data_IF_212394772365
#
_entry.id   IF_212394772365
#
_cell.length_a   1.000
_cell.length_b   1.000
_cell.length_c   1.000
_cell.angle_alpha   90.00
_cell.angle_beta   90.00
_cell.angle_gamma   90.00
#
_symmetry.space_group_name_H-M   'P 1'
#
loop_
_entity.id
_entity.type
_entity.pdbx_description
1 polymer ?
#
# COMPACT_ATOMS: atom_id res chain seq x y z
N UNK A 1 41.06 -39.11 30.65
CA UNK A 1 40.60 -38.80 28.92
C UNK A 1 40.56 -37.43 29.01
N UNK A 2 41.26 -36.53 28.45
CA UNK A 2 41.03 -34.71 28.45
C UNK A 2 39.98 -34.53 27.85
N UNK A 3 38.35 -34.06 28.41
CA UNK A 3 37.57 -33.67 27.51
C UNK A 3 38.22 -32.09 26.80
N UNK A 4 38.29 -32.02 25.59
CA UNK A 4 38.84 -31.51 24.47
C UNK A 4 37.44 -30.30 24.76
N UNK A 5 38.42 -29.07 25.51
CA UNK A 5 37.59 -27.35 25.42
C UNK A 5 37.37 -27.14 23.60
N UNK A 6 35.80 -27.18 22.94
CA UNK A 6 36.04 -26.91 21.80
C UNK A 6 35.61 -25.07 22.08
N UNK A 7 37.02 -24.60 21.67
CA UNK A 7 36.36 -23.35 21.70
C UNK A 7 35.63 -23.19 20.38
N UNK A 8 34.52 -22.44 20.83
CA UNK A 8 33.06 -22.18 19.78
C UNK A 8 33.30 -20.40 19.92
N UNK A 9 34.12 -19.94 18.63
CA UNK A 9 34.52 -18.29 18.40
C UNK A 9 32.85 -17.91 18.48
N UNK A 10 32.12 -18.39 18.57
CA UNK A 10 30.73 -17.45 18.63
C UNK A 10 29.93 -18.33 19.66
N UNK A 11 29.53 -17.99 21.01
CA UNK A 11 29.04 -18.16 21.56
C UNK A 11 27.72 -17.23 21.42
N UNK A 12 26.83 -18.69 21.50
CA UNK A 12 25.24 -18.29 21.69
C UNK A 12 24.93 -17.30 22.44
N UNK A 13 24.53 -16.32 22.99
CA UNK A 13 24.10 -15.40 24.14
C UNK A 13 22.60 -15.95 23.69
N UNK A 14 21.98 -16.22 24.74
CA UNK A 14 20.75 -16.25 24.92
C UNK A 14 19.94 -15.30 25.49
N UNK A 15 19.00 -14.68 24.57
CA UNK A 15 18.37 -12.98 24.63
C UNK A 15 17.42 -13.70 24.88
N UNK A 16 16.88 -12.92 26.14
CA UNK A 16 15.57 -13.37 26.47
C UNK A 16 14.68 -12.55 25.59
N UNK A 17 13.48 -13.29 25.15
CA UNK A 17 12.69 -12.68 24.26
C UNK A 17 12.03 -11.95 24.90
N UNK A 18 11.69 -10.86 24.14
CA UNK A 18 10.89 -9.48 25.04
C UNK A 18 9.71 -10.38 24.97
N UNK A 19 8.08 -10.09 25.83
CA UNK A 19 7.02 -10.08 25.94
C UNK A 19 6.82 -9.86 24.64
N UNK A 20 5.64 -10.62 23.70
CA UNK A 20 4.76 -10.27 23.22
C UNK A 20 3.26 -9.54 23.06
N UNK A 21 2.96 -8.27 22.92
CA UNK A 21 1.75 -7.49 23.02
C UNK A 21 0.68 -7.82 21.70
N UNK A 22 -0.32 -7.80 22.00
CA UNK A 22 -1.29 -8.04 21.09
C UNK A 22 -2.17 -6.62 21.26
N UNK A 23 -2.20 -6.19 19.84
CA UNK A 23 -2.69 -4.72 19.60
C UNK A 23 -4.31 -5.74 18.70
N UNK A 24 -5.28 -4.82 19.16
CA UNK A 24 -6.47 -4.91 18.05
C UNK A 24 -6.67 -3.69 17.07
N UNK A 25 -6.28 -4.17 15.91
CA UNK A 25 -6.63 -3.01 14.92
C UNK A 25 -8.02 -3.09 13.91
N UNK A 26 -8.99 -3.78 14.61
CA UNK A 26 -10.63 -4.00 14.05
C UNK A 26 -10.96 -2.40 13.97
N UNK A 27 -11.59 -2.29 12.68
CA UNK A 27 -12.02 -1.27 12.16
C UNK A 27 -12.94 -1.37 11.09
N UNK A 28 -13.67 -0.19 11.21
CA UNK A 28 -15.10 -0.53 9.69
C UNK A 28 -14.56 0.86 9.13
N UNK A 29 -14.72 0.38 7.77
CA UNK A 29 -14.68 1.30 6.74
C UNK A 29 -15.27 1.39 5.77
N UNK A 30 -16.28 2.55 5.33
CA UNK A 30 -17.32 2.75 4.52
C UNK A 30 -16.60 3.29 3.40
N UNK A 31 -17.09 3.05 2.56
CA UNK A 31 -16.48 3.41 0.61
C UNK A 31 -17.96 2.90 0.06
N UNK A 32 -17.60 4.17 -1.28
CA UNK A 32 -18.71 3.93 -2.74
C UNK A 32 -18.12 3.14 -3.70
N UNK A 33 -18.61 1.62 -3.85
CA UNK A 33 -18.04 1.47 -5.28
C UNK A 33 -18.71 0.97 -6.62
N UNK A 34 -17.78 1.41 -7.89
CA UNK A 34 -18.50 1.11 -8.69
C UNK A 34 -18.48 -0.86 -9.14
N UNK A 35 -19.44 -0.94 -9.85
CA UNK A 35 -19.52 -2.32 -10.48
C UNK A 35 -17.96 -2.95 -11.36
N UNK A 36 -17.56 -3.77 -11.23
CA UNK A 36 -16.26 -3.90 -12.12
C UNK A 36 -15.03 -3.46 -11.53
N UNK A 37 -14.75 -2.67 -11.04
CA UNK A 37 -13.28 -2.35 -10.59
C UNK A 37 -12.64 -2.34 -9.25
N UNK A 38 -11.44 -2.73 -9.14
CA UNK A 38 -10.84 -3.28 -7.82
C UNK A 38 -10.66 -1.87 -6.90
N UNK A 39 -10.83 -2.08 -5.36
CA UNK A 39 -10.47 -0.81 -4.10
C UNK A 39 -9.84 -1.71 -3.07
N UNK A 40 -9.10 -0.72 -2.95
CA UNK A 40 -8.34 -0.97 -1.67
C UNK A 40 -8.97 -1.05 -0.72
N UNK A 41 -9.49 -2.12 0.31
CA UNK A 41 -9.88 -1.51 1.73
C UNK A 41 -9.20 -1.36 2.62
N UNK A 42 -7.67 -1.97 2.48
CA UNK A 42 -7.00 -2.13 3.50
C UNK A 42 -5.85 -1.83 3.06
N UNK A 43 -4.70 -1.42 3.80
CA UNK A 43 -3.21 -1.41 3.51
C UNK A 43 -2.83 -1.24 4.86
N UNK A 44 -1.91 -2.74 5.62
CA UNK A 44 -1.60 -2.86 6.80
C UNK A 44 -0.09 -3.21 6.72
N UNK A 45 0.98 -2.04 7.17
CA UNK A 45 2.25 -3.04 7.18
C UNK A 45 2.52 -3.98 8.29
N UNK A 46 3.16 -4.48 7.66
CA UNK A 46 4.38 -5.68 8.88
C UNK A 46 5.44 -5.90 8.56
N UNK A 47 5.63 -5.97 10.44
CA UNK A 47 6.97 -5.99 10.55
C UNK A 47 7.49 -7.63 10.45
N UNK A 48 8.83 -7.68 10.30
CA UNK A 48 8.91 -9.31 10.37
C UNK A 48 9.00 -9.86 11.77
N UNK A 49 8.30 -10.71 12.02
CA UNK A 49 7.86 -11.46 13.60
C UNK A 49 6.48 -11.34 13.76
N UNK A 50 5.99 -10.25 13.14
CA UNK A 50 4.65 -10.00 13.44
C UNK A 50 3.56 -11.35 13.12
N UNK A 51 2.34 -11.55 13.69
CA UNK A 51 1.47 -12.18 13.36
C UNK A 51 0.35 -11.68 13.47
N UNK A 52 -0.69 -11.49 12.04
CA UNK A 52 -1.83 -11.16 11.64
C UNK A 52 -2.84 -12.13 11.62
N UNK A 53 -4.03 -12.18 12.12
CA UNK A 53 -5.07 -12.72 12.03
C UNK A 53 -6.39 -11.50 11.75
N UNK A 54 -6.73 -11.71 9.92
CA UNK A 54 -7.28 -10.65 9.71
C UNK A 54 -8.65 -11.70 9.16
N UNK A 55 -10.01 -11.23 9.27
CA UNK A 55 -11.38 -11.33 9.40
C UNK A 55 -11.81 -10.19 8.91
N UNK A 56 -12.63 -10.23 7.40
CA UNK A 56 -13.55 -9.14 7.08
C UNK A 56 -15.07 -9.61 7.26
N UNK A 57 -16.24 -8.96 7.91
CA UNK A 57 -17.22 -8.85 7.62
C UNK A 57 -17.88 -7.75 6.41
N UNK A 58 -18.69 -8.00 5.00
CA UNK A 58 -18.57 -7.25 4.31
C UNK A 58 -20.72 -7.37 4.19
N UNK A 59 -21.10 -5.79 4.56
CA UNK A 59 -22.53 -5.10 3.79
C UNK A 59 -22.33 -4.37 3.06
N UNK A 60 -23.21 -4.97 1.59
CA UNK A 60 -23.34 -4.03 0.53
C UNK A 60 -24.64 -3.53 0.76
N UNK A 61 -25.01 -2.42 0.02
CA UNK A 61 -26.15 -1.52 0.08
C UNK A 61 -26.13 -0.86 -1.61
N UNK A 62 -27.25 -1.72 -2.14
CA UNK A 62 -27.16 -0.59 -3.35
C UNK A 62 -27.99 0.09 -3.86
N UNK A 63 -28.08 1.34 -4.41
CA UNK A 63 -29.01 2.58 -4.79
C UNK A 63 -30.10 1.57 -5.73
N UNK A 64 -31.58 2.40 -5.27
CA UNK A 64 -32.40 1.85 -5.72
C UNK A 64 -32.38 1.84 -7.52
N UNK A 65 -32.52 0.82 -7.60
CA UNK A 65 -32.24 0.55 -9.41
C UNK A 65 -34.07 1.08 -10.43
N UNK A 66 -33.98 1.88 -11.16
CA UNK A 66 -35.12 2.50 -12.02
C UNK A 66 -35.79 1.03 -12.74
N UNK A 67 -35.05 0.29 -12.80
CA UNK A 67 -35.86 -0.75 -13.35
C UNK A 67 -35.16 -2.00 -13.04
N UNK A 68 -36.16 -2.97 -12.13
CA UNK A 68 -35.84 -4.54 -11.85
C UNK A 68 -34.70 -5.18 -12.28
N UNK A 69 -33.59 -5.23 -11.79
CA UNK A 69 -32.45 -6.35 -12.27
C UNK A 69 -32.90 -7.78 -12.00
N UNK A 70 -32.57 -8.61 -12.90
CA UNK A 70 -32.88 -10.17 -12.85
C UNK A 70 -31.05 -10.27 -13.18
N UNK A 71 -30.43 -10.79 -11.77
CA UNK A 71 -29.39 -11.16 -11.68
C UNK A 71 -28.53 -11.32 -9.78
N UNK A 72 -27.35 -11.54 -9.78
CA UNK A 72 -27.40 -11.80 -8.23
C UNK A 72 -26.01 -10.76 -8.76
N UNK A 73 -25.84 -10.06 -7.62
CA UNK A 73 -24.67 -9.30 -7.07
C UNK A 73 -23.63 -9.93 -6.32
N UNK A 74 -22.40 -10.66 -6.92
CA UNK A 74 -21.34 -11.25 -5.94
C UNK A 74 -20.00 -10.34 -5.55
N UNK A 75 -19.80 -9.85 -4.44
CA UNK A 75 -18.54 -9.01 -3.69
C UNK A 75 -17.52 -10.00 -3.30
N UNK A 76 -16.09 -9.94 -3.69
CA UNK A 76 -15.06 -10.49 -2.74
C UNK A 76 -14.36 -9.60 -2.12
N UNK A 77 -13.44 -10.56 -1.08
CA UNK A 77 -12.57 -9.42 -0.36
C UNK A 77 -11.51 -10.37 -0.89
N UNK A 78 -9.95 -9.69 -1.74
CA UNK A 78 -9.15 -10.85 -1.07
C UNK A 78 -7.91 -10.33 -1.04
N UNK A 79 -7.43 -11.31 -0.42
CA UNK A 79 -6.45 -10.77 0.95
C UNK A 79 -4.77 -11.26 0.13
N UNK A 80 -3.44 -10.28 -0.33
CA UNK A 80 -2.62 -10.28 -0.60
C UNK A 80 -1.05 -9.23 0.40
N UNK A 81 -0.31 -10.32 0.37
CA UNK A 81 0.70 -10.04 0.91
C UNK A 81 1.86 -9.80 -0.42
N UNK A 82 2.37 -8.23 -0.14
CA UNK A 82 3.37 -7.96 -0.77
C UNK A 82 4.69 -7.71 0.29
N UNK A 83 5.85 -7.99 -0.08
CA UNK A 83 6.56 -7.81 -0.04
C UNK A 83 7.30 -6.76 -0.40
N UNK A 84 8.23 -5.75 0.32
CA UNK A 84 8.97 -4.52 -0.24
C UNK A 84 10.07 -4.95 -1.05
N UNK A 85 10.62 -5.61 -1.07
CA UNK A 85 11.48 -6.16 -2.00
C UNK A 85 11.36 -6.26 -3.62
N UNK A 86 9.59 -6.25 -3.61
CA UNK A 86 9.25 -6.62 -4.62
C UNK A 86 8.67 -5.30 -5.60
N UNK A 87 8.86 -4.24 -4.75
CA UNK A 87 8.00 -2.87 -4.64
C UNK A 87 9.20 -1.93 -5.17
N UNK A 88 10.45 -2.37 -4.54
CA UNK A 88 11.21 -1.60 -4.56
C UNK A 88 12.85 -2.17 -4.35
N UNK A 89 14.03 -1.90 -5.25
CA UNK A 89 14.66 -2.88 -5.47
C UNK A 89 16.22 -2.40 -4.77
N UNK A 90 15.89 -1.00 -4.36
CA UNK A 90 17.23 -0.92 -3.00
C UNK A 90 16.39 -0.85 -1.50
N UNK A 91 15.65 -1.68 -1.41
CA UNK A 91 14.75 -2.19 -0.47
C UNK A 91 16.04 -3.29 0.80
N UNK A 92 16.78 -3.76 0.33
CA UNK A 92 18.03 -4.50 0.65
C UNK A 92 18.98 -3.12 1.44
N UNK A 93 19.61 -2.77 0.41
CA UNK A 93 20.04 -2.00 0.63
C UNK A 93 19.81 -0.46 1.67
N UNK A 94 18.48 -0.40 1.87
CA UNK A 94 18.36 0.39 3.05
C UNK A 94 17.65 -0.17 4.31
N UNK A 95 18.05 -1.36 4.41
CA UNK A 95 17.61 -2.27 5.52
C UNK A 95 18.88 -2.68 6.47
N UNK A 96 19.70 -3.12 5.14
CA UNK A 96 20.94 -3.06 5.74
C UNK A 96 22.23 -2.62 5.56
N UNK A 97 22.12 -1.12 5.01
CA UNK A 97 22.88 0.06 4.95
C UNK A 97 24.13 -0.31 3.73
N UNK A 98 23.53 -1.49 2.89
CA UNK A 98 24.59 -1.71 1.52
C UNK A 98 26.16 -2.37 1.82
N UNK A 99 26.53 -2.01 0.68
CA UNK A 99 27.83 -2.60 1.03
C UNK A 99 29.04 -1.91 2.37
N UNK A 100 28.71 -0.75 2.14
CA UNK A 100 29.77 -0.06 2.93
C UNK A 100 28.48 -0.22 4.49
N UNK A 101 27.41 -0.51 4.84
CA UNK A 101 26.89 -0.13 5.98
C UNK A 101 26.36 1.52 5.98
N UNK A 102 26.89 2.27 5.29
CA UNK A 102 26.53 3.86 5.69
C UNK A 102 25.41 4.33 4.37
N UNK A 103 25.14 2.99 3.53
CA UNK A 103 23.86 3.74 2.34
C UNK A 103 22.60 3.36 2.67
N UNK A 104 22.27 4.68 2.37
CA UNK A 104 20.78 5.19 3.11
C UNK A 104 20.02 5.71 1.50
N UNK A 105 19.68 4.69 0.51
CA UNK A 105 18.61 4.93 -0.51
C UNK A 105 17.37 5.44 0.60
N UNK A 106 16.87 6.67 -0.46
CA UNK A 106 15.04 7.08 -0.14
C UNK A 106 14.46 6.83 -0.57
N UNK A 107 13.10 6.02 0.60
CA UNK A 107 12.25 5.11 0.52
C UNK A 107 11.45 6.29 -0.91
N UNK A 108 10.76 5.22 -2.01
CA UNK A 108 10.16 5.57 -3.00
C UNK A 108 8.84 6.64 -2.53
N UNK A 109 8.76 7.70 -2.82
CA UNK A 109 7.50 9.21 -2.18
C UNK A 109 7.22 10.07 -3.40
N UNK A 110 6.25 10.70 -2.86
CA UNK A 110 5.25 11.32 -3.86
C UNK A 110 4.90 12.55 -2.66
N UNK A 111 4.97 13.75 -3.18
CA UNK A 111 4.43 14.92 -2.80
C UNK A 111 3.28 14.81 -2.61
N UNK A 112 2.28 15.31 -1.27
CA UNK A 112 0.87 15.32 -1.48
C UNK A 112 0.27 16.33 -2.96
N UNK A 113 1.10 17.47 -2.48
CA UNK A 113 1.10 18.81 -3.76
C UNK A 113 0.53 18.21 -4.84
N UNK A 114 1.95 16.92 -5.64
CA UNK A 114 2.05 16.86 -6.75
C UNK A 114 0.81 15.84 -6.80
N UNK A 115 0.38 14.95 -6.05
CA UNK A 115 -1.05 14.46 -6.47
C UNK A 115 -2.40 15.14 -6.46
N UNK A 116 -2.13 16.07 -5.80
CA UNK A 116 -3.57 17.05 -6.59
C UNK A 116 -3.60 17.60 -7.60
N UNK A 117 -1.95 17.99 -8.16
CA UNK A 117 -1.96 18.65 -9.48
C UNK A 117 -2.29 17.97 -10.49
N UNK A 118 -2.11 16.98 -10.71
CA UNK A 118 -2.18 15.49 -11.27
C UNK A 118 -3.65 15.67 -12.11
N UNK A 119 -4.64 15.51 -10.80
CA UNK A 119 -5.60 15.49 -10.90
C UNK A 119 -6.60 16.75 -11.27
N UNK A 120 -5.92 18.38 -11.16
CA UNK A 120 -6.51 19.53 -11.35
C UNK A 120 -6.39 19.85 -12.74
N UNK A 121 -5.37 19.17 -13.62
CA UNK A 121 -5.00 19.06 -15.11
C UNK A 121 -5.84 18.31 -15.86
N UNK A 122 -7.24 17.78 -15.04
CA UNK A 122 -8.28 16.62 -15.90
C UNK A 122 -9.47 17.75 -15.80
N UNK A 123 -9.63 18.55 -16.19
CA UNK A 123 -10.62 19.67 -17.08
C UNK A 123 -11.67 20.28 -15.28
N UNK A 124 -11.19 21.15 -15.30
CA UNK A 124 -12.90 22.21 -14.87
C UNK A 124 -13.34 22.62 -13.95
N UNK A 125 -13.10 20.98 -12.47
CA UNK A 125 -13.32 20.65 -11.23
C UNK A 125 -12.68 21.38 -10.32
N UNK A 126 -12.88 22.61 -10.19
CA UNK A 126 -12.07 23.48 -8.96
C UNK A 126 -12.49 22.56 -7.46
N UNK A 127 -13.86 21.75 -7.09
CA UNK A 127 -14.51 20.94 -6.24
C UNK A 127 -13.84 19.89 -5.73
N UNK A 128 -13.75 19.67 -4.61
CA UNK A 128 -13.21 18.06 -4.60
C UNK A 128 -12.64 17.33 -5.59
N UNK A 129 -11.44 17.88 -5.75
CA UNK A 129 -9.97 17.00 -6.12
C UNK A 129 -9.42 16.32 -5.58
N UNK A 130 -9.55 14.70 -6.05
CA UNK A 130 -9.30 13.60 -5.56
C UNK A 130 -10.44 12.37 -5.46
N UNK A 131 -11.76 13.04 -5.53
CA UNK A 131 -12.91 12.26 -4.52
C UNK A 131 -12.68 10.87 -5.99
N UNK A 132 -12.84 9.91 -5.13
CA UNK A 132 -13.25 8.59 -6.03
C UNK A 132 -11.78 8.21 -6.62
N UNK A 133 -10.66 9.09 -6.19
CA UNK A 133 -9.19 8.41 -6.84
C UNK A 133 -8.42 7.38 -5.70
N UNK A 134 -7.69 6.78 -6.18
CA UNK A 134 -7.24 5.73 -5.31
C UNK A 134 -6.35 6.47 -4.62
N UNK A 135 -5.64 7.18 -4.30
CA UNK A 135 -5.99 7.62 -2.51
C UNK A 135 -6.29 7.69 -1.76
N UNK A 136 -7.70 8.16 -2.03
CA UNK A 136 -8.96 8.34 -1.40
C UNK A 136 -9.33 7.06 -1.00
N UNK A 137 -9.12 6.22 -1.44
CA UNK A 137 -9.44 4.83 -0.95
C UNK A 137 -8.69 4.14 -0.16
N UNK A 138 -7.69 4.82 0.13
CA UNK A 138 -6.22 4.46 0.56
C UNK A 138 -6.44 5.21 1.75
N UNK A 139 -7.08 6.67 1.90
CA UNK A 139 -7.71 6.94 3.12
C UNK A 139 -6.67 8.46 3.32
N UNK A 140 -6.14 8.63 2.60
CA UNK A 140 -5.39 9.79 2.06
C UNK A 140 -6.51 11.09 2.05
N UNK A 141 -6.31 12.66 2.77
CA UNK A 141 -6.93 13.42 2.60
C UNK A 141 -7.72 14.30 1.13
N UNK A 142 -8.84 14.23 0.96
CA UNK A 142 -8.86 15.11 -0.61
C UNK A 142 -9.28 16.40 -0.53
N UNK A 143 -8.81 17.10 -1.30
CA UNK A 143 -7.94 18.69 -0.95
C UNK A 143 -8.93 19.72 -1.86
N UNK A 144 -9.27 20.66 -1.99
CA UNK A 144 -9.32 21.59 -2.65
C UNK A 144 -8.09 22.25 -2.77
N UNK A 145 -8.09 22.14 -4.82
CA UNK A 145 -6.95 23.12 -5.46
C UNK A 145 -7.48 24.51 -4.76
N UNK A 146 -6.32 25.18 -3.80
CA UNK A 146 -6.89 25.79 -3.72
C UNK A 146 -6.03 27.56 -4.26
N UNK A 147 -5.90 26.88 -5.37
CA UNK A 147 -4.50 27.85 -6.22
C UNK A 147 -3.38 28.58 -5.06
N UNK A 148 -3.23 28.12 -4.03
CA UNK A 148 -2.25 28.68 -2.81
C UNK A 148 -0.87 27.60 -3.50
N UNK A 149 0.10 28.69 -3.09
CA UNK A 149 1.09 28.11 -2.71
C UNK A 149 1.47 27.25 -1.28
N UNK A 150 0.64 27.12 -0.38
CA UNK A 150 0.61 26.69 0.83
C UNK A 150 0.33 25.40 0.70
N UNK A 151 0.42 24.18 -0.12
CA UNK A 151 -0.01 22.93 -0.15
C UNK A 151 1.37 22.38 0.76
N UNK A 152 1.11 21.56 2.05
CA UNK A 152 2.22 21.20 2.50
C UNK A 152 2.71 20.45 1.57
N UNK A 153 4.45 20.25 1.28
CA UNK A 153 4.62 18.98 0.69
C UNK A 153 5.21 18.01 1.66
N UNK A 154 4.08 17.51 2.12
CA UNK A 154 4.41 16.36 2.76
C UNK A 154 4.32 15.09 1.85
N UNK A 155 5.48 14.53 2.33
CA UNK A 155 6.09 12.82 1.72
C UNK A 155 4.97 11.69 1.81
N UNK A 156 4.49 11.57 0.72
CA UNK A 156 3.76 10.13 1.22
C UNK A 156 4.43 9.20 0.28
N UNK A 157 4.49 8.06 0.54
CA UNK A 157 5.23 6.81 0.55
C UNK A 157 4.31 6.10 -0.49
N UNK A 158 4.88 5.67 -2.32
CA UNK A 158 4.73 4.91 -3.25
C UNK A 158 4.12 3.45 -2.86
N UNK A 159 4.92 3.03 -1.61
CA UNK A 159 4.79 1.80 -2.01
C UNK A 159 3.22 1.07 -1.77
N UNK A 160 2.34 1.80 -0.90
CA UNK A 160 1.27 1.05 -1.34
C UNK A 160 0.50 1.28 -2.44
N UNK A 161 0.85 1.91 -3.25
CA UNK A 161 0.72 2.49 -4.49
C UNK A 161 0.96 1.46 -5.75
N UNK A 162 2.37 1.58 -5.15
CA UNK A 162 2.85 -0.03 -6.56
C UNK A 162 2.48 -1.60 -6.02
N UNK A 163 2.25 -1.79 -4.65
CA UNK A 163 1.62 -2.95 -4.50
C UNK A 163 0.62 -3.33 -5.37
N UNK A 164 -0.68 -2.33 -5.14
CA UNK A 164 -1.71 -1.96 -6.23
C UNK A 164 -2.13 -2.20 -7.46
N UNK A 165 -0.63 -1.63 -8.32
CA UNK A 165 -0.09 -2.17 -9.33
C UNK A 165 0.42 -3.54 -9.55
N UNK A 166 1.06 -3.93 -8.99
CA UNK A 166 1.59 -5.23 -9.05
C UNK A 166 0.40 -5.97 -8.56
N UNK A 167 -0.36 -6.42 -7.63
CA UNK A 167 -1.86 -6.99 -7.59
C UNK A 167 -2.45 -6.99 -8.78
N UNK A 168 -2.41 -5.98 -9.33
CA UNK A 168 -3.25 -5.68 -10.63
C UNK A 168 -2.83 -6.94 -11.85
N UNK A 169 -1.48 -6.08 -12.19
CA UNK A 169 -0.87 -6.74 -13.00
C UNK A 169 -0.59 -8.52 -12.82
N UNK A 170 -0.54 -9.04 -12.01
CA UNK A 170 -0.22 -10.19 -11.32
C UNK A 170 -1.64 -11.06 -11.63
N UNK A 171 -2.56 -10.94 -10.83
CA UNK A 171 -4.06 -11.06 -10.69
C UNK A 171 -5.21 -10.80 -11.17
N UNK A 172 -5.35 -9.72 -11.73
CA UNK A 172 -6.37 -9.32 -12.42
C UNK A 172 -6.35 -8.94 -14.08
N UNK A 173 -5.92 -8.01 -14.76
CA UNK A 173 -5.06 -7.88 -15.84
C UNK A 173 -5.16 -9.18 -16.60
N UNK A 174 -5.82 -8.72 -17.86
CA UNK A 174 -5.77 -9.66 -18.85
C UNK A 174 -4.59 -9.42 -19.95
N UNK A 175 -3.68 -9.99 -20.04
CA UNK A 175 -1.93 -10.22 -20.63
C UNK A 175 -2.67 -9.93 -22.22
N UNK A 176 -3.17 -10.72 -22.85
CA UNK A 176 -3.52 -10.62 -24.38
C UNK A 176 -4.51 -9.24 -24.65
N UNK A 177 -5.38 -8.45 -23.35
CA UNK A 177 -5.60 -7.13 -24.27
C UNK A 177 -5.28 -5.69 -23.54
N UNK A 178 -5.12 -6.11 -22.27
CA UNK A 178 -4.24 -5.35 -21.59
C UNK A 178 -2.65 -4.84 -21.32
N UNK A 179 -2.23 -3.34 -21.24
CA UNK A 179 -0.53 -3.60 -21.50
C UNK A 179 -0.43 -3.65 -19.54
N UNK A 180 0.77 -4.17 -19.64
CA UNK A 180 1.17 -3.86 -18.26
C UNK A 180 1.23 -2.76 -17.50
N UNK A 181 0.56 -2.16 -16.36
CA UNK A 181 0.39 -1.44 -15.54
C UNK A 181 2.29 -0.87 -15.17
N UNK A 182 3.27 0.20 -15.71
CA UNK A 182 4.13 0.70 -15.02
C UNK A 182 4.23 0.21 -13.25
N UNK A 183 4.83 -0.41 -12.63
CA UNK A 183 4.87 -0.30 -11.19
C UNK A 183 6.07 0.27 -10.50
N UNK A 184 6.85 1.09 -11.58
CA UNK A 184 7.70 1.76 -11.54
C UNK A 184 7.48 2.75 -11.69
N UNK A 185 6.59 3.67 -10.84
CA UNK A 185 6.23 5.42 -10.80
C UNK A 185 7.13 6.18 -11.07
N UNK A 186 7.91 6.53 -12.07
CA UNK A 186 8.97 7.56 -11.94
C UNK A 186 8.74 8.80 -10.73
N UNK A 187 10.17 7.91 -10.40
CA UNK A 187 11.21 8.74 -9.12
C UNK A 187 11.17 10.15 -9.64
N UNK A 188 10.02 10.89 -9.62
CA UNK A 188 10.26 12.10 -9.55
C UNK A 188 10.80 12.97 -8.36
N UNK A 189 11.90 12.98 -8.38
CA UNK A 189 12.76 13.27 -6.93
C UNK A 189 14.03 13.39 -7.57
N UNK A 190 14.49 13.80 -8.45
CA UNK A 190 15.46 14.28 -8.88
C UNK A 190 15.78 16.06 -9.09
#
# INVERSE_FOLDING_TARGET
MAKGYRNTLFTRVKTPKPPVNKFDLSHDKMLTAQMGKLYPVLCQEMVPGDRFRVQSDMMCRTVPLVSPAFGSLKAYVHYFFVPNRLLWDQWEDFITGGETGEDRPVPPYVSYADLIRDTSTRSGVTDNVGLNALWDYFGLPIGKDQGSSNINPTPISLLPFKAYRLIYNEYYRDQNVDPELPVNVSESGR
#
